data_IF_170346386418
#
_entry.id   IF_170346386418
#
_cell.length_a   1.000
_cell.length_b   1.000
_cell.length_c   1.000
_cell.angle_alpha   90.00
_cell.angle_beta   90.00
_cell.angle_gamma   90.00
#
_symmetry.space_group_name_H-M   'P 1'
#
loop_
_entity.id
_entity.type
_entity.pdbx_description
1 polymer ?
#
# COMPACT_ATOMS: atom_id res chain seq x y z
N UNK A 1 7.47 17.14 24.88
CA UNK A 1 7.67 16.65 23.54
C UNK A 1 7.72 17.59 22.47
N UNK A 2 9.10 18.52 21.94
CA UNK A 2 8.61 19.33 21.29
C UNK A 2 9.36 19.24 19.76
N UNK A 3 9.41 17.57 19.51
CA UNK A 3 10.22 16.91 18.24
C UNK A 3 9.06 16.90 17.12
N UNK A 4 7.65 16.83 17.39
CA UNK A 4 6.69 17.03 16.79
C UNK A 4 6.12 18.43 16.13
N UNK A 5 6.48 19.03 17.51
CA UNK A 5 5.89 20.70 16.82
C UNK A 5 6.79 21.84 16.01
N UNK A 6 7.75 20.44 15.20
CA UNK A 6 8.72 21.04 14.04
C UNK A 6 8.07 21.28 13.04
N UNK A 7 8.27 22.08 11.57
CA UNK A 7 7.99 22.16 10.53
C UNK A 7 8.56 20.34 10.18
N UNK A 8 7.44 20.38 9.34
CA UNK A 8 7.24 18.46 8.47
C UNK A 8 8.80 18.22 7.83
N UNK A 9 9.28 19.24 7.37
CA UNK A 9 10.80 19.48 6.54
C UNK A 9 11.91 19.17 7.46
N UNK A 10 11.90 19.66 8.42
CA UNK A 10 13.12 19.53 9.71
C UNK A 10 13.28 17.63 10.06
N UNK A 11 11.59 18.00 10.53
CA UNK A 11 11.36 16.15 10.98
C UNK A 11 11.57 15.10 9.67
N UNK A 12 11.24 15.51 8.84
CA UNK A 12 11.93 14.19 7.56
C UNK A 12 13.41 14.32 7.58
N UNK A 13 14.14 15.80 7.63
CA UNK A 13 15.70 15.72 7.40
C UNK A 13 16.09 14.85 8.51
N UNK A 14 15.58 15.19 9.70
CA UNK A 14 16.32 14.40 11.01
C UNK A 14 15.89 12.63 10.99
N UNK A 15 14.77 12.47 10.39
CA UNK A 15 14.19 10.76 10.38
C UNK A 15 15.42 10.22 8.77
N UNK A 16 15.56 11.48 8.39
CA UNK A 16 16.29 10.71 6.98
C UNK A 16 17.57 10.10 7.50
N UNK A 17 18.20 10.96 8.39
CA UNK A 17 19.34 10.50 8.63
C UNK A 17 19.07 8.85 9.97
N UNK A 18 18.68 8.80 9.66
CA UNK A 18 18.28 7.55 11.07
C UNK A 18 17.76 6.17 10.75
N UNK A 19 18.55 5.56 10.86
CA UNK A 19 18.48 3.80 10.56
C UNK A 19 16.90 3.33 10.58
N UNK A 20 16.68 2.73 9.75
CA UNK A 20 15.16 2.52 9.34
C UNK A 20 14.36 1.53 10.62
N UNK A 21 15.03 0.91 11.14
CA UNK A 21 14.72 -0.21 12.55
C UNK A 21 14.37 0.50 13.56
N UNK A 22 15.10 2.25 13.41
CA UNK A 22 15.04 3.23 14.64
C UNK A 22 13.81 3.72 14.30
N UNK A 23 13.35 4.14 13.24
CA UNK A 23 12.31 4.60 12.74
C UNK A 23 10.76 3.66 12.77
N UNK A 24 11.30 2.97 12.74
CA UNK A 24 9.93 1.88 12.86
C UNK A 24 9.92 1.78 14.76
N UNK A 25 11.36 1.56 15.27
CA UNK A 25 10.66 1.87 16.79
C UNK A 25 9.92 3.08 17.41
N UNK A 26 10.41 4.59 16.48
CA UNK A 26 9.17 5.06 16.92
C UNK A 26 8.17 5.40 16.65
N UNK A 27 7.82 4.92 15.27
CA UNK A 27 6.47 5.00 14.94
C UNK A 27 4.99 4.40 16.44
N UNK A 28 5.68 2.95 17.20
CA UNK A 28 5.08 2.53 18.32
C UNK A 28 4.86 3.27 19.53
N UNK A 29 5.66 3.60 19.36
CA UNK A 29 6.62 4.75 20.67
C UNK A 29 6.10 5.70 21.27
N UNK A 30 5.77 6.40 20.16
CA UNK A 30 5.42 7.95 20.24
C UNK A 30 3.34 7.83 19.77
N UNK A 31 2.56 6.83 19.29
CA UNK A 31 1.59 7.00 19.25
C UNK A 31 1.24 7.68 18.05
N UNK A 32 1.97 8.21 17.04
CA UNK A 32 2.04 8.98 16.65
C UNK A 32 1.94 9.14 14.94
N UNK A 33 0.73 9.36 14.40
CA UNK A 33 -0.30 9.52 13.41
C UNK A 33 0.23 10.45 12.68
N UNK A 34 1.03 11.36 13.23
CA UNK A 34 1.45 12.84 12.59
C UNK A 34 3.15 12.53 12.06
N UNK A 35 3.63 11.50 13.04
CA UNK A 35 5.04 11.11 12.22
C UNK A 35 5.13 10.42 11.03
N UNK A 36 4.24 9.65 10.98
CA UNK A 36 3.95 8.92 9.88
C UNK A 36 2.94 9.19 8.66
N UNK A 37 1.97 10.31 8.82
CA UNK A 37 1.62 10.96 8.22
C UNK A 37 2.34 11.99 7.25
N UNK A 38 3.44 12.43 8.17
CA UNK A 38 4.38 13.14 7.55
C UNK A 38 5.55 12.57 6.20
N UNK A 39 6.03 11.23 7.13
CA UNK A 39 6.72 10.44 6.34
C UNK A 39 6.02 9.87 4.59
N UNK A 40 4.84 9.37 4.90
CA UNK A 40 4.03 8.77 3.81
C UNK A 40 3.70 10.11 2.87
N UNK A 41 3.70 11.41 3.30
CA UNK A 41 3.42 12.26 2.32
C UNK A 41 4.89 13.26 1.70
N UNK A 42 5.96 12.59 1.95
CA UNK A 42 7.63 12.99 1.90
C UNK A 42 7.19 12.38 0.55
N UNK A 43 7.79 13.56 -1.10
CA UNK A 43 7.79 13.11 -1.88
C UNK A 43 9.38 12.65 -2.46
N UNK A 44 10.30 12.94 -1.92
CA UNK A 44 11.79 12.45 -0.81
C UNK A 44 12.52 11.67 -0.15
N UNK A 45 12.16 11.37 0.69
CA UNK A 45 12.38 10.05 1.25
C UNK A 45 12.53 8.38 0.62
N UNK A 46 12.61 8.76 -0.71
CA UNK A 46 12.42 8.00 -1.62
C UNK A 46 14.22 7.88 -2.15
N UNK A 47 14.68 7.61 -0.81
CA UNK A 47 16.29 6.14 -0.82
C UNK A 47 16.28 5.36 -1.31
N UNK A 48 17.27 4.33 -1.61
CA UNK A 48 16.92 3.16 -2.52
C UNK A 48 16.46 2.58 -1.45
N UNK A 49 15.50 1.89 -1.56
CA UNK A 49 14.34 0.59 -1.12
C UNK A 49 13.21 0.94 -0.62
N UNK A 50 12.71 2.75 -0.64
CA UNK A 50 11.21 2.96 -0.70
C UNK A 50 10.20 2.94 -2.06
N UNK A 51 9.56 2.47 -2.44
CA UNK A 51 8.97 2.79 -3.64
C UNK A 51 7.82 3.49 -3.69
N UNK A 52 8.11 4.48 -4.17
CA UNK A 52 6.70 5.64 -4.34
C UNK A 52 6.19 5.27 -5.69
N UNK A 53 5.10 4.65 -5.50
CA UNK A 53 3.76 4.52 -6.18
C UNK A 53 3.16 5.58 -6.17
N UNK A 54 2.93 6.30 -7.24
CA UNK A 54 1.97 7.25 -7.71
C UNK A 54 0.52 6.87 -7.84
N UNK A 55 -0.41 6.64 -7.30
CA UNK A 55 -2.02 6.80 -8.04
C UNK A 55 -1.95 7.44 -8.81
N UNK A 56 -1.95 7.45 -10.45
CA UNK A 56 -2.48 8.56 -11.25
C UNK A 56 -3.49 8.21 -11.75
N UNK A 57 -5.35 7.87 -11.37
CA UNK A 57 -6.09 8.19 -12.26
C UNK A 57 -7.07 7.01 -11.68
N UNK A 58 -8.71 7.96 -11.86
CA UNK A 58 -10.07 6.93 -11.58
C UNK A 58 -9.97 5.66 -12.47
N UNK A 59 -8.65 4.96 -13.47
CA UNK A 59 -8.99 4.05 -14.29
C UNK A 59 -7.83 2.93 -13.46
N UNK A 60 -7.74 3.09 -12.46
CA UNK A 60 -7.37 1.77 -11.82
C UNK A 60 -5.92 1.18 -12.32
N UNK A 61 -4.46 2.43 -12.59
CA UNK A 61 -3.63 1.68 -12.80
C UNK A 61 -2.56 1.41 -11.55
N UNK A 62 -2.68 0.32 -11.16
CA UNK A 62 -0.71 0.23 -10.20
C UNK A 62 0.28 -0.12 -11.08
N UNK A 63 1.12 0.72 -10.99
CA UNK A 63 2.28 0.54 -11.22
C UNK A 63 2.99 0.26 -9.99
N UNK A 64 4.06 -1.32 -10.19
CA UNK A 64 4.75 -1.64 -9.07
C UNK A 64 5.98 -1.74 -9.75
N UNK A 65 7.41 -1.55 -8.97
CA UNK A 65 8.91 -1.79 -9.28
C UNK A 65 9.44 -2.44 -8.96
N UNK A 66 10.14 -3.56 -8.95
CA UNK A 66 11.17 -4.52 -8.72
C UNK A 66 12.49 -3.95 -9.05
N UNK A 67 12.77 -3.56 -7.70
CA UNK A 67 14.33 -3.10 -7.53
C UNK A 67 14.99 -4.00 -7.38
N UNK A 68 15.71 -5.06 -8.55
CA UNK A 68 16.64 -5.53 -8.48
C UNK A 68 17.94 -5.27 -8.56
N UNK A 69 18.79 -5.70 -7.99
CA UNK A 69 20.34 -5.12 -8.14
C UNK A 69 20.95 -4.04 -8.65
N UNK A 70 21.56 -3.43 -8.42
CA UNK A 70 22.30 -2.06 -9.13
C UNK A 70 23.00 -2.80 -10.37
N UNK A 71 22.93 -3.69 -10.61
CA UNK A 71 24.34 -4.50 -11.58
C UNK A 71 23.40 -5.24 -12.53
N UNK A 72 22.23 -5.33 -12.71
CA UNK A 72 21.52 -6.51 -13.29
C UNK A 72 20.77 -5.08 -14.35
N UNK A 73 20.31 -5.44 -15.83
CA UNK A 73 19.57 -4.38 -16.42
C UNK A 73 18.17 -4.62 -16.17
N UNK A 74 17.70 -3.25 -16.52
CA UNK A 74 16.36 -3.01 -15.86
C UNK A 74 15.25 -4.02 -16.06
N UNK A 75 15.12 -4.70 -15.24
CA UNK A 75 14.06 -5.67 -14.90
C UNK A 75 12.75 -5.00 -15.30
N UNK A 76 12.00 -5.86 -16.45
CA UNK A 76 10.77 -5.88 -17.04
C UNK A 76 9.64 -4.92 -16.49
N UNK A 77 8.62 -4.31 -16.95
CA UNK A 77 8.37 -3.16 -16.17
C UNK A 77 6.59 -4.25 -16.05
N UNK A 78 6.31 -4.70 -15.10
CA UNK A 78 5.18 -5.38 -14.47
C UNK A 78 3.78 -4.83 -14.63
N UNK A 79 3.02 -4.68 -15.49
CA UNK A 79 1.80 -3.70 -15.93
C UNK A 79 0.56 -4.70 -14.81
N UNK A 80 0.42 -3.98 -13.84
CA UNK A 80 -0.88 -4.82 -13.14
C UNK A 80 -2.20 -4.11 -13.43
N UNK A 81 -2.90 -4.91 -14.43
CA UNK A 81 -4.23 -4.27 -14.77
C UNK A 81 -5.45 -4.87 -13.28
N UNK A 82 -6.33 -4.17 -13.18
CA UNK A 82 -7.01 -4.05 -11.70
C UNK A 82 -8.34 -3.96 -12.84
N UNK A 83 -9.02 -4.90 -12.95
CA UNK A 83 -10.49 -4.46 -13.48
C UNK A 83 -11.67 -4.01 -12.87
N UNK A 84 -11.17 -4.01 -11.93
CA UNK A 84 -12.20 -2.88 -10.97
C UNK A 84 -11.51 -1.52 -10.50
N UNK A 85 -11.98 -0.33 -9.74
CA UNK A 85 -11.41 0.78 -9.11
C UNK A 85 -10.60 0.46 -8.24
N UNK A 86 -9.22 0.49 -8.14
CA UNK A 86 -8.35 0.36 -7.36
C UNK A 86 -8.49 1.71 -6.15
N UNK A 87 -8.75 1.23 -4.71
CA UNK A 87 -8.88 2.02 -3.32
C UNK A 87 -7.59 2.32 -3.07
N UNK A 88 -7.04 1.13 -2.71
CA UNK A 88 -5.41 1.33 -1.97
C UNK A 88 -5.24 -0.04 -2.18
N UNK A 89 -3.76 -0.07 -1.62
CA UNK A 89 -2.80 -1.05 -1.67
C UNK A 89 -1.48 -1.25 -0.50
N UNK A 90 -0.90 -2.24 -0.37
CA UNK A 90 0.47 -2.41 0.49
C UNK A 90 0.95 -3.67 -0.49
N UNK A 91 2.18 -3.45 0.23
CA UNK A 91 3.54 -3.86 -0.33
C UNK A 91 4.27 -4.81 0.48
N UNK A 92 3.98 -6.34 0.74
CA UNK A 92 4.72 -6.73 2.25
C UNK A 92 5.92 -7.69 1.39
N UNK A 93 7.21 -7.02 1.13
CA UNK A 93 8.22 -7.61 0.61
C UNK A 93 8.73 -8.69 1.54
N UNK A 94 8.51 -9.26 2.77
CA UNK A 94 8.34 -10.22 3.48
C UNK A 94 7.95 -11.67 2.78
N UNK A 95 6.96 -10.89 2.13
CA UNK A 95 5.54 -12.11 1.68
C UNK A 95 5.82 -12.16 0.21
N UNK A 96 6.67 -11.30 -0.50
CA UNK A 96 6.99 -11.14 -1.98
C UNK A 96 5.41 -10.59 -2.80
N UNK A 97 4.50 -10.24 -1.70
CA UNK A 97 3.24 -9.86 -2.04
C UNK A 97 2.80 -8.51 -2.18
N UNK A 98 1.85 -7.80 -3.25
CA UNK A 98 1.03 -7.18 -2.96
C UNK A 98 -0.30 -7.17 -3.28
N UNK A 99 -0.83 -6.67 -2.21
CA UNK A 99 -2.40 -6.68 -1.76
C UNK A 99 -2.89 -5.51 -2.15
N UNK A 100 -4.24 -5.53 -2.67
CA UNK A 100 -5.13 -4.46 -3.29
C UNK A 100 -6.43 -4.33 -2.98
N UNK A 101 -6.77 -3.21 -2.69
CA UNK A 101 -8.68 -3.52 -2.54
C UNK A 101 -9.35 -2.58 -4.03
N UNK A 102 -9.96 -3.26 -4.21
CA UNK A 102 -10.74 -3.00 -5.73
C UNK A 102 -12.66 -3.09 -5.13
N UNK A 103 -12.85 -1.90 -5.78
CA UNK A 103 -14.41 -1.69 -5.71
C UNK A 103 -15.02 -1.60 -7.10
N UNK A 104 -16.26 -2.58 -7.46
CA UNK A 104 -16.89 -2.25 -8.49
C UNK A 104 -18.65 -2.35 -8.01
N UNK A 105 -19.01 -1.78 -9.16
CA UNK A 105 -20.68 -1.79 -9.00
C UNK A 105 -21.08 -3.77 -9.05
N UNK A 106 -21.83 -4.13 -7.93
CA UNK A 106 -22.14 -5.48 -8.12
C UNK A 106 -23.08 -5.63 -9.50
N UNK A 107 -22.73 -6.42 -10.52
CA UNK A 107 -23.15 -6.41 -11.55
C UNK A 107 -25.06 -6.92 -12.01
N UNK A 108 -25.20 -7.79 -10.38
CA UNK A 108 -26.71 -8.46 -10.60
C UNK A 108 -27.50 -7.36 -9.49
N UNK A 109 -26.49 -6.56 -9.33
CA UNK A 109 -27.26 -4.77 -8.18
C UNK A 109 -26.97 -3.51 -8.15
N UNK A 110 -27.03 -2.74 -9.00
CA UNK A 110 -26.19 -1.86 -9.43
C UNK A 110 -25.73 -0.40 -8.62
N UNK A 111 -26.80 -0.91 -7.33
CA UNK A 111 -27.02 0.47 -6.21
C UNK A 111 -26.35 -0.39 -5.20
N UNK A 112 -25.44 -1.28 -5.20
CA UNK A 112 -24.03 -2.10 -4.26
C UNK A 112 -22.95 -1.98 -4.80
N UNK A 113 -22.34 -1.87 -4.19
CA UNK A 113 -20.57 -1.64 -4.71
C UNK A 113 -20.41 -2.95 -4.02
N UNK A 114 -19.59 -3.84 -4.56
CA UNK A 114 -18.82 -4.69 -4.09
C UNK A 114 -17.33 -4.02 -3.89
N UNK A 115 -16.51 -4.49 -2.65
CA UNK A 115 -15.60 -4.47 -2.50
C UNK A 115 -14.60 -6.01 -2.11
N UNK A 116 -13.73 -6.26 -2.69
CA UNK A 116 -13.14 -7.12 -2.83
C UNK A 116 -10.99 -6.89 -2.52
N UNK A 117 -10.42 -7.52 -1.69
CA UNK A 117 -8.94 -7.92 -1.97
C UNK A 117 -8.24 -8.91 -2.82
N UNK A 118 -7.55 -8.31 -3.74
CA UNK A 118 -6.69 -9.24 -4.29
C UNK A 118 -5.26 -9.27 -4.23
N UNK A 119 -4.66 -10.57 -4.17
CA UNK A 119 -3.25 -10.72 -3.73
C UNK A 119 -2.79 -11.16 -5.04
N UNK A 120 -1.77 -10.28 -5.47
CA UNK A 120 -0.02 -10.58 -6.18
C UNK A 120 1.01 -10.78 -5.69
N UNK A 121 1.13 -11.40 -6.21
CA UNK A 121 2.48 -12.16 -6.16
C UNK A 121 3.59 -12.13 -6.88
N UNK A 122 4.55 -11.21 -6.74
CA UNK A 122 6.06 -10.98 -7.75
C UNK A 122 6.98 -11.73 -7.70
N UNK A 123 7.21 -12.78 -6.90
CA UNK A 123 8.03 -13.60 -7.21
C UNK A 123 8.31 -14.50 -8.83
N UNK A 124 9.31 -14.33 -8.75
CA UNK A 124 9.40 -14.99 -10.33
C UNK A 124 9.64 -16.36 -10.68
N UNK A 125 10.13 -16.95 -9.39
CA UNK A 125 10.95 -18.03 -9.64
C UNK A 125 10.45 -19.30 -8.92
N UNK A 126 9.74 -19.50 -8.07
CA UNK A 126 9.45 -20.38 -6.91
C UNK A 126 7.73 -20.32 -6.70
N UNK A 127 7.06 -21.39 -6.18
CA UNK A 127 5.53 -21.94 -6.28
C UNK A 127 5.66 -20.87 -4.72
N UNK A 128 4.80 -19.61 -5.30
CA UNK A 128 4.09 -18.54 -3.99
C UNK A 128 3.59 -19.74 -3.22
N UNK A 129 3.20 -19.73 -1.98
CA UNK A 129 2.19 -20.33 -1.51
C UNK A 129 0.36 -19.98 -1.40
N UNK A 130 0.66 -18.97 -1.34
CA UNK A 130 -0.53 -18.06 -2.18
C UNK A 130 -0.62 -17.44 -3.47
N UNK A 131 -1.24 -18.73 -3.95
CA UNK A 131 -1.41 -18.18 -5.75
C UNK A 131 -2.24 -16.96 -5.61
N UNK A 132 -1.93 -15.97 -7.09
CA UNK A 132 -3.25 -15.14 -6.83
C UNK A 132 -4.62 -15.09 -6.61
N UNK A 133 -5.05 -14.75 -6.22
CA UNK A 133 -6.55 -14.79 -5.32
C UNK A 133 -7.19 -13.80 -5.04
N UNK A 134 -8.74 -13.44 -4.67
CA UNK A 134 -9.37 -12.50 -4.64
C UNK A 134 -10.24 -12.78 -2.79
N UNK A 135 -10.64 -12.05 -1.97
CA UNK A 135 -11.36 -12.60 -0.98
C UNK A 135 -12.41 -11.52 -0.91
N UNK A 136 -13.53 -11.65 -0.78
CA UNK A 136 -14.97 -10.86 -0.87
C UNK A 136 -14.62 -10.05 0.32
N UNK A 137 -14.51 -8.83 0.69
CA UNK A 137 -15.07 -8.28 1.86
C UNK A 137 -16.30 -7.61 2.17
N UNK A 138 -17.30 -6.94 1.41
CA UNK A 138 -18.77 -7.00 1.98
C UNK A 138 -18.97 -6.24 0.43
N UNK A 139 -20.69 -6.08 0.42
CA UNK A 139 -21.38 -5.29 -0.34
C UNK A 139 -21.93 -4.15 0.28
N UNK A 140 -21.80 -3.53 -0.47
CA UNK A 140 -21.74 -1.97 0.47
C UNK A 140 -22.78 -1.07 -0.49
N UNK A 141 -24.47 -0.32 0.26
CA UNK A 141 -24.51 0.53 -0.72
C UNK A 141 -23.74 1.91 -1.63
N UNK A 142 -24.13 1.92 -2.41
CA UNK A 142 -23.01 3.14 -3.50
C UNK A 142 -23.35 4.69 -2.75
N UNK A 143 -24.64 4.15 -1.85
CA UNK A 143 -24.91 6.10 -1.07
C UNK A 143 -23.92 6.30 -0.33
N UNK A 144 -23.06 5.33 -0.20
CA UNK A 144 -21.83 5.79 1.28
C UNK A 144 -21.01 5.81 1.40
N UNK A 145 -20.65 6.28 -0.20
CA UNK A 145 -19.26 6.68 -0.96
C UNK A 145 -18.10 5.67 -0.79
N UNK A 146 -16.77 6.30 -0.67
CA UNK A 146 -15.63 5.64 -0.62
C UNK A 146 -15.05 5.68 0.87
N UNK A 147 -15.12 4.07 0.92
CA UNK A 147 -14.42 4.23 2.60
C UNK A 147 -13.55 4.73 3.25
N UNK A 148 -13.07 5.37 3.94
CA UNK A 148 -11.40 4.99 4.20
C UNK A 148 -10.91 3.73 4.61
N UNK A 149 -9.59 3.30 4.32
CA UNK A 149 -9.27 2.07 3.90
C UNK A 149 -7.70 1.92 4.97
N UNK A 150 -7.78 0.72 5.42
CA UNK A 150 -6.42 0.64 5.94
C UNK A 150 -6.14 -0.53 5.67
N UNK A 151 -4.84 -0.95 5.53
CA UNK A 151 -4.39 -2.07 4.80
C UNK A 151 -2.93 -2.88 5.25
N UNK A 152 -2.89 -3.87 6.05
CA UNK A 152 -1.70 -4.31 7.27
C UNK A 152 -1.58 -5.82 6.35
N UNK A 153 -0.15 -6.29 6.48
CA UNK A 153 0.40 -7.91 6.54
C UNK A 153 1.17 -7.79 7.46
N UNK A 154 1.22 -8.89 8.37
CA UNK A 154 1.23 -9.79 9.62
C UNK A 154 2.29 -10.86 8.90
N UNK A 155 3.28 -11.43 8.81
CA UNK A 155 3.50 -12.56 8.42
C UNK A 155 2.36 -12.93 7.65
N UNK A 156 1.64 -14.22 7.95
CA UNK A 156 0.45 -15.23 7.24
C UNK A 156 -1.00 -14.41 7.18
N UNK A 157 -0.90 -13.45 8.19
CA UNK A 157 -2.37 -12.85 8.28
C UNK A 157 -2.14 -11.31 7.79
N UNK A 158 -3.65 -10.75 6.68
CA UNK A 158 -3.82 -9.68 6.32
C UNK A 158 -4.44 -9.19 7.04
N UNK A 159 -5.00 -8.12 7.75
CA UNK A 159 -5.91 -7.35 8.11
C UNK A 159 -6.20 -5.84 7.03
N UNK A 160 -8.17 -5.95 7.10
CA UNK A 160 -8.17 -4.96 6.45
C UNK A 160 -9.53 -4.18 7.00
N UNK A 161 -9.07 -2.56 7.34
CA UNK A 161 -10.34 -2.20 7.61
C UNK A 161 -10.91 -1.03 5.93
N UNK A 162 -12.34 -1.13 6.43
CA UNK A 162 -13.21 -0.22 5.55
C UNK A 162 -13.79 0.60 6.74
N UNK A 163 -14.06 2.04 6.37
CA UNK A 163 -14.82 2.53 7.49
C UNK A 163 -15.44 3.86 6.63
N UNK A 164 -16.64 3.36 6.38
CA UNK A 164 -17.62 4.56 5.89
C UNK A 164 -18.19 6.02 6.45
#
# INVERSE_FOLDING_TARGET
MQFLSLPAEIILGCVSHLPVAEILRLLPALGNHRLWRIISAAPAIASPGWSTIQNTSLDGIVQAVSLASFDESPSEWLKINTPAGLLDFCISSENDLIVYVTCAPLPTNPTLNHFAAEFFSFSDGLPHPLRSSSIEIADVPSLNGIPDIALAVLGSRVAISLVF
#
